data_IF_538525375399
#
_entry.id   IF_538525375399
#
_cell.length_a   1.000
_cell.length_b   1.000
_cell.length_c   1.000
_cell.angle_alpha   90.00
_cell.angle_beta   90.00
_cell.angle_gamma   90.00
#
_symmetry.space_group_name_H-M   'P 1'
#
loop_
_entity.id
_entity.type
_entity.pdbx_description
1 polymer ?
#
# COMPACT_ATOMS: atom_id res chain seq x y z
N UNK A 1 -5.74 10.95 -20.07
CA UNK A 1 -4.47 9.85 -20.16
C UNK A 1 -4.52 9.04 -21.35
N UNK A 2 -3.24 9.00 -21.54
CA UNK A 2 -3.09 8.02 -22.75
C UNK A 2 -3.51 6.65 -22.68
N UNK A 3 -4.12 6.17 -24.13
CA UNK A 3 -4.19 4.61 -23.93
C UNK A 3 -2.82 3.94 -23.80
N UNK A 4 -2.11 4.03 -24.01
CA UNK A 4 -0.91 3.34 -23.62
C UNK A 4 -0.71 3.70 -22.19
N UNK A 5 -0.57 4.49 -21.68
CA UNK A 5 -0.89 4.42 -19.81
C UNK A 5 -1.88 3.68 -19.34
N UNK A 6 -2.97 3.49 -20.09
CA UNK A 6 -3.73 2.52 -19.43
C UNK A 6 -4.05 1.37 -19.73
N UNK A 7 -2.83 1.07 -20.77
CA UNK A 7 -2.36 -0.92 -20.63
C UNK A 7 -1.45 -1.15 -19.79
N UNK A 8 -0.44 -0.31 -19.77
CA UNK A 8 0.70 -0.40 -18.68
C UNK A 8 0.09 -0.47 -17.31
N UNK A 9 -1.02 0.34 -17.22
CA UNK A 9 -1.96 -0.02 -15.58
C UNK A 9 -2.23 -1.25 -15.48
N UNK A 10 -3.20 -1.68 -16.52
CA UNK A 10 -3.73 -2.70 -16.65
C UNK A 10 -2.48 -4.17 -16.21
N UNK A 11 -1.30 -3.77 -16.93
CA UNK A 11 -0.31 -4.87 -16.91
C UNK A 11 0.66 -5.20 -15.91
N UNK A 12 0.86 -3.81 -15.08
CA UNK A 12 1.18 -4.02 -13.77
C UNK A 12 0.45 -4.44 -12.88
N UNK A 13 -0.84 -3.70 -13.16
CA UNK A 13 -1.74 -3.98 -12.03
C UNK A 13 -2.79 -5.50 -11.89
N UNK A 14 -2.13 -6.04 -13.15
CA UNK A 14 -2.87 -7.59 -12.76
C UNK A 14 -1.59 -8.81 -12.61
N UNK A 15 -0.79 -8.06 -11.91
CA UNK A 15 0.35 -8.77 -11.73
C UNK A 15 0.98 -8.27 -10.36
N UNK A 16 0.13 -8.85 -9.16
CA UNK A 16 0.41 -7.79 -7.27
C UNK A 16 2.33 -8.04 -7.15
N UNK A 17 3.00 -9.63 -7.60
CA UNK A 17 4.66 -9.03 -7.23
C UNK A 17 4.79 -8.15 -7.89
N UNK A 18 4.80 -8.29 -9.48
CA UNK A 18 5.77 -7.12 -9.63
C UNK A 18 5.25 -5.74 -9.72
N UNK A 19 4.07 -5.48 -9.11
CA UNK A 19 3.86 -4.36 -8.87
C UNK A 19 4.47 -2.92 -7.23
N UNK A 20 4.11 -4.84 -6.22
CA UNK A 20 5.04 -4.64 -5.07
C UNK A 20 6.04 -4.32 -5.56
N UNK A 21 7.07 -4.82 -6.08
CA UNK A 21 8.39 -4.90 -6.13
C UNK A 21 9.11 -3.77 -6.53
N UNK A 22 7.81 -3.10 -8.00
CA UNK A 22 7.99 -1.74 -8.85
C UNK A 22 8.35 -0.87 -7.27
N UNK A 23 6.80 -1.14 -6.15
CA UNK A 23 6.92 -0.12 -4.96
C UNK A 23 7.92 -0.24 -4.21
N UNK A 24 8.74 -1.06 -4.45
CA UNK A 24 9.77 -1.53 -3.58
C UNK A 24 11.22 -1.03 -3.74
N UNK A 25 11.50 -1.01 -4.85
CA UNK A 25 12.20 -0.13 -5.34
C UNK A 25 12.29 1.63 -5.40
N UNK A 26 11.15 1.76 -6.28
CA UNK A 26 10.99 3.05 -5.83
C UNK A 26 11.06 3.98 -4.52
N UNK A 27 11.07 3.04 -3.73
CA UNK A 27 11.18 3.21 -1.71
C UNK A 27 12.18 3.58 -1.49
N UNK A 28 13.08 2.49 -2.23
CA UNK A 28 14.64 2.17 -1.70
C UNK A 28 15.25 3.18 -2.63
N UNK A 29 14.74 4.07 -3.10
CA UNK A 29 15.53 4.89 -4.34
C UNK A 29 16.55 4.33 -5.29
N UNK A 30 16.15 3.05 -5.83
CA UNK A 30 16.60 2.59 -6.58
C UNK A 30 16.73 2.96 -8.01
N UNK A 31 17.26 3.80 -8.67
CA UNK A 31 17.49 3.98 -10.28
C UNK A 31 16.82 3.34 -11.19
N UNK A 32 16.52 1.83 -11.01
CA UNK A 32 16.05 1.01 -12.04
C UNK A 32 15.56 -0.10 -11.40
N UNK A 33 14.42 -0.73 -11.96
CA UNK A 33 13.85 -1.40 -11.68
C UNK A 33 13.63 -2.68 -13.11
N UNK A 34 12.85 -3.68 -12.85
CA UNK A 34 13.11 -5.36 -13.88
C UNK A 34 12.47 -6.19 -13.06
N UNK A 35 11.48 -6.66 -13.81
CA UNK A 35 10.82 -7.76 -12.98
C UNK A 35 10.40 -8.72 -14.36
N UNK A 36 11.09 -9.55 -14.87
CA UNK A 36 11.15 -10.91 -15.22
C UNK A 36 10.06 -12.39 -14.93
N UNK A 37 8.75 -12.27 -15.67
CA UNK A 37 7.85 -13.34 -15.19
C UNK A 37 8.74 -14.41 -15.64
N UNK A 38 8.06 -15.53 -15.16
CA UNK A 38 8.31 -17.17 -16.19
C UNK A 38 7.99 -17.21 -17.34
N UNK A 39 6.60 -16.55 -17.21
CA UNK A 39 6.26 -16.68 -18.98
C UNK A 39 5.98 -15.13 -19.42
N UNK A 40 6.27 -14.35 -20.34
CA UNK A 40 5.96 -13.22 -20.97
C UNK A 40 7.10 -12.18 -20.94
N UNK A 41 6.95 -10.59 -21.30
CA UNK A 41 7.99 -9.51 -21.13
C UNK A 41 8.29 -9.13 -20.03
N UNK A 42 9.64 -8.84 -19.57
CA UNK A 42 9.93 -7.94 -18.38
C UNK A 42 8.89 -6.68 -18.39
N UNK A 43 8.67 -6.49 -16.82
CA UNK A 43 7.90 -5.17 -16.95
C UNK A 43 9.42 -4.21 -16.27
N UNK A 44 9.94 -3.10 -16.61
CA UNK A 44 11.46 -2.08 -16.25
C UNK A 44 10.56 -1.09 -15.89
N UNK A 45 10.98 -0.21 -15.17
CA UNK A 45 11.40 0.90 -14.75
C UNK A 45 12.15 1.99 -14.85
N UNK A 46 12.72 2.96 -15.20
CA UNK A 46 13.91 4.08 -15.06
C UNK A 46 13.48 4.82 -13.82
N UNK A 47 14.20 5.13 -12.74
CA UNK A 47 13.81 5.97 -12.05
C UNK A 47 15.18 7.34 -12.11
N UNK A 48 15.57 8.77 -12.63
CA UNK A 48 15.99 9.56 -12.66
C UNK A 48 15.07 10.77 -11.50
N UNK A 49 15.87 10.93 -10.74
CA UNK A 49 15.86 11.64 -9.48
C UNK A 49 16.10 12.81 -9.72
N UNK A 50 17.00 13.08 -10.44
CA UNK A 50 17.58 14.37 -10.36
C UNK A 50 16.79 15.64 -11.76
N UNK A 51 15.97 14.46 -12.64
CA UNK A 51 15.18 15.04 -13.45
C UNK A 51 13.80 15.48 -12.87
N UNK A 52 13.48 14.63 -11.57
CA UNK A 52 11.99 14.26 -10.79
C UNK A 52 11.28 13.59 -12.13
N UNK A 53 11.66 12.24 -12.82
CA UNK A 53 11.46 11.57 -13.97
C UNK A 53 11.48 9.70 -13.32
N UNK A 54 10.04 9.08 -14.01
CA UNK A 54 10.31 7.71 -14.10
C UNK A 54 9.42 7.44 -15.83
N UNK A 55 10.37 6.13 -15.98
CA UNK A 55 10.06 5.83 -17.31
C UNK A 55 9.35 4.49 -16.91
N UNK A 56 8.46 3.84 -17.42
CA UNK A 56 7.59 2.70 -17.06
C UNK A 56 7.69 2.09 -18.78
N UNK A 57 8.27 0.49 -18.66
CA UNK A 57 8.50 0.24 -19.93
C UNK A 57 7.81 -1.02 -19.87
N UNK A 58 6.71 -1.64 -21.05
CA UNK A 58 6.79 -3.58 -21.31
C UNK A 58 6.89 -3.48 -22.49
N UNK A 59 7.06 -4.19 -23.48
CA UNK A 59 7.65 -4.62 -24.88
C UNK A 59 7.99 -3.22 -25.55
N UNK A 60 7.15 -2.24 -26.70
CA UNK A 60 7.02 -1.63 -27.45
C UNK A 60 5.83 -0.35 -26.40
N UNK A 61 5.23 -0.56 -25.74
CA UNK A 61 5.01 0.60 -24.71
C UNK A 61 5.85 0.71 -23.97
N UNK A 62 5.48 2.49 -23.37
CA UNK A 62 6.53 2.98 -22.69
C UNK A 62 5.67 4.38 -22.25
N UNK A 63 5.80 4.90 -21.03
CA UNK A 63 5.01 6.03 -20.35
C UNK A 63 6.20 6.78 -19.87
N UNK A 64 6.88 8.07 -19.98
CA UNK A 64 7.32 9.04 -19.23
C UNK A 64 6.50 10.21 -18.51
N UNK A 65 7.16 9.42 -17.11
CA UNK A 65 6.11 10.27 -16.19
C UNK A 65 7.04 11.15 -15.67
N UNK A 66 6.45 12.42 -14.64
CA UNK A 66 7.61 13.30 -13.69
C UNK A 66 6.78 11.61 -12.10
N UNK A 67 7.67 11.80 -11.48
CA UNK A 67 7.58 11.24 -10.00
C UNK A 67 6.22 11.35 -9.18
N UNK A 68 6.07 12.70 -9.25
CA UNK A 68 4.58 12.68 -9.23
C UNK A 68 2.98 12.31 -9.45
N UNK A 69 3.00 11.94 -10.93
CA UNK A 69 2.52 11.38 -12.09
C UNK A 69 2.63 9.93 -11.88
N UNK A 70 4.16 9.56 -11.43
CA UNK A 70 4.13 8.19 -11.29
C UNK A 70 3.61 7.32 -9.96
N UNK A 71 3.39 8.89 -8.94
CA UNK A 71 2.98 8.21 -7.66
C UNK A 71 1.88 7.96 -7.51
N UNK A 72 1.02 9.06 -8.57
CA UNK A 72 -0.23 9.14 -8.74
C UNK A 72 -1.05 8.24 -9.34
N UNK A 73 -0.31 7.82 -10.24
CA UNK A 73 -0.67 6.55 -11.05
C UNK A 73 -0.16 4.56 -10.68
N UNK A 74 0.72 4.72 -9.62
CA UNK A 74 0.36 3.92 -8.83
C UNK A 74 -0.41 3.32 -7.78
N UNK A 75 -0.63 4.62 -7.63
CA UNK A 75 -2.08 4.76 -6.21
C UNK A 75 -3.45 4.47 -7.40
N UNK A 76 -3.71 4.98 -7.93
CA UNK A 76 -4.61 4.50 -9.18
C UNK A 76 -4.91 2.72 -9.41
N UNK A 77 -3.80 2.18 -9.46
CA UNK A 77 -3.45 0.86 -10.34
C UNK A 77 -3.73 0.28 -8.45
N UNK A 78 -3.00 0.71 -7.25
CA UNK A 78 -3.38 -0.31 -6.38
C UNK A 78 -5.17 -0.10 -6.26
N UNK A 79 -5.57 0.77 -6.40
CA UNK A 79 -7.13 0.95 -6.00
C UNK A 79 -7.89 0.29 -6.83
N UNK A 80 -7.53 0.11 -8.35
CA UNK A 80 -8.44 -0.53 -8.79
C UNK A 80 -7.80 -2.14 -8.85
N UNK A 81 -6.86 -2.37 -8.13
CA UNK A 81 -6.07 -3.81 -8.28
C UNK A 81 -5.67 -4.75 -7.15
N UNK A 82 -5.67 -4.41 -6.34
CA UNK A 82 -5.23 -5.12 -4.97
C UNK A 82 -6.20 -5.26 -4.26
N UNK A 83 -5.68 -6.57 -3.65
CA UNK A 83 -6.54 -7.44 -2.49
C UNK A 83 -7.33 -6.48 -1.73
N UNK A 84 -8.85 -6.45 -1.23
CA UNK A 84 -9.00 -6.37 -0.03
C UNK A 84 -9.17 -7.29 0.50
N UNK A 85 -8.65 -7.45 1.94
CA UNK A 85 -8.54 -9.11 2.16
C UNK A 85 -9.50 -9.10 3.85
N UNK A 86 -10.75 -10.06 3.66
CA UNK A 86 -11.41 -9.75 4.89
C UNK A 86 -10.85 -9.57 6.28
N UNK A 87 -11.75 -8.73 7.56
CA UNK A 87 -11.27 -8.68 8.84
C UNK A 87 -11.45 -10.14 9.48
N UNK A 88 -9.79 -10.42 10.38
CA UNK A 88 -9.51 -11.69 10.74
C UNK A 88 -8.41 -12.52 9.95
N UNK A 89 -8.24 -11.66 8.78
CA UNK A 89 -6.81 -12.22 8.02
C UNK A 89 -5.97 -11.81 8.94
N UNK A 90 -5.18 -12.82 8.73
CA UNK A 90 -3.32 -13.03 9.25
C UNK A 90 -2.30 -12.53 8.38
N UNK A 91 -1.59 -11.69 8.25
CA UNK A 91 -0.69 -11.42 7.45
C UNK A 91 0.60 -11.02 7.88
N UNK A 92 1.86 -11.10 7.30
CA UNK A 92 3.31 -11.11 7.25
C UNK A 92 3.52 -10.03 6.89
N UNK A 93 3.90 -8.83 7.47
CA UNK A 93 4.63 -7.49 6.50
C UNK A 93 6.20 -7.59 6.38
N UNK A 94 6.35 -7.29 5.70
CA UNK A 94 7.37 -7.08 5.15
C UNK A 94 8.30 -5.65 6.12
N UNK A 95 9.14 -6.31 6.63
CA UNK A 95 9.37 -5.22 7.07
C UNK A 95 10.82 -3.92 6.90
N UNK A 96 11.08 -4.07 5.43
CA UNK A 96 11.71 -3.24 4.91
C UNK A 96 11.12 -1.82 4.24
N UNK A 97 9.60 -2.41 4.52
CA UNK A 97 8.52 -0.99 4.07
C UNK A 97 7.91 -0.84 5.34
N UNK A 98 8.16 -1.23 6.70
CA UNK A 98 8.23 -0.63 8.13
C UNK A 98 8.71 0.32 8.07
N UNK A 99 7.98 1.37 8.91
CA UNK A 99 8.67 2.60 9.52
C UNK A 99 9.71 1.90 11.08
N UNK A 100 10.70 2.66 11.07
CA UNK A 100 11.80 1.68 12.35
C UNK A 100 11.35 1.59 13.28
N UNK A 101 10.74 2.52 13.64
CA UNK A 101 10.07 2.67 15.18
C UNK A 101 9.20 1.52 15.52
N UNK A 102 8.36 0.72 14.32
CA UNK A 102 7.64 -0.13 14.52
C UNK A 102 8.21 -1.25 14.47
N UNK A 103 9.96 -1.47 13.85
CA UNK A 103 10.44 -3.10 14.18
C UNK A 103 10.78 -3.55 15.47
N UNK A 104 10.31 -2.48 16.16
CA UNK A 104 10.42 -3.02 17.70
C UNK A 104 9.27 -4.18 18.38
N UNK A 105 8.24 -3.26 17.77
CA UNK A 105 7.10 -4.10 18.10
C UNK A 105 6.89 -5.52 17.55
N UNK A 106 8.17 -6.67 16.35
CA UNK A 106 8.31 -7.42 15.83
C UNK A 106 9.84 -8.35 16.45
N UNK A 107 10.19 -7.74 17.56
CA UNK A 107 11.85 -8.12 17.66
C UNK A 107 11.89 -9.07 18.68
N UNK A 108 10.43 -9.51 19.42
CA UNK A 108 10.19 -10.37 20.52
C UNK A 108 8.86 -11.25 20.01
N UNK A 109 9.00 -12.35 19.16
CA UNK A 109 7.52 -13.00 18.46
C UNK A 109 8.35 -13.62 17.56
N UNK A 110 6.97 -14.00 17.18
CA UNK A 110 6.99 -14.98 16.10
C UNK A 110 7.22 -14.35 14.61
N UNK A 111 7.45 -13.36 14.49
CA UNK A 111 7.90 -12.50 12.86
C UNK A 111 6.90 -11.32 13.04
N UNK A 112 7.02 -10.78 11.87
CA UNK A 112 5.97 -9.43 11.64
C UNK A 112 4.45 -9.59 11.11
N UNK A 113 4.00 -10.67 12.34
CA UNK A 113 2.04 -10.80 11.95
C UNK A 113 1.69 -10.02 12.77
N UNK A 114 0.61 -9.99 12.11
CA UNK A 114 -0.47 -8.70 12.29
C UNK A 114 -2.17 -9.59 11.73
N UNK A 115 -2.84 -9.38 12.69
CA UNK A 115 -4.22 -9.62 12.31
C UNK A 115 -4.99 -8.56 11.98
N UNK A 116 -5.59 -8.46 10.56
CA UNK A 116 -6.43 -7.30 10.17
C UNK A 116 -8.07 -7.25 10.97
N UNK A 117 -8.29 -6.04 11.56
CA UNK A 117 -8.83 -5.96 12.59
C UNK A 117 -10.20 -4.46 11.73
N UNK A 118 -9.39 -4.20 10.98
CA UNK A 118 -10.03 -2.84 10.04
C UNK A 118 -10.29 -2.56 9.10
N UNK A 119 -10.63 -1.85 7.81
CA UNK A 119 -10.42 -1.98 6.53
C UNK A 119 -10.70 -0.54 5.71
N UNK A 120 -10.35 -0.08 4.56
CA UNK A 120 -11.09 1.02 4.06
C UNK A 120 -11.01 2.43 4.69
N UNK A 121 -10.14 2.96 5.75
CA UNK A 121 -10.22 3.97 7.18
C UNK A 121 -9.98 5.10 6.42
N UNK A 122 -11.14 6.18 6.19
CA UNK A 122 -10.66 7.46 5.58
C UNK A 122 -9.73 8.53 6.50
N UNK A 123 -8.86 9.02 5.75
CA UNK A 123 -7.95 9.56 6.92
C UNK A 123 -8.60 11.23 7.35
N UNK A 124 -8.82 11.81 8.38
CA UNK A 124 -9.52 12.77 8.44
C UNK A 124 -8.91 14.02 8.15
N UNK A 125 -9.07 14.99 8.43
CA UNK A 125 -8.56 16.22 8.21
C UNK A 125 -8.70 16.93 6.75
N UNK A 126 -7.51 17.77 6.73
CA UNK A 126 -6.78 18.19 5.81
C UNK A 126 -6.16 17.01 4.49
N UNK A 127 -6.18 16.02 4.61
CA UNK A 127 -5.89 14.31 4.04
C UNK A 127 -6.70 13.55 3.35
N UNK A 128 -8.14 14.17 3.45
CA UNK A 128 -9.45 13.82 3.10
C UNK A 128 -9.39 12.82 1.37
N UNK A 129 -8.33 12.85 0.76
CA UNK A 129 -8.35 11.90 -0.37
C UNK A 129 -7.69 11.12 -0.17
N UNK A 130 -6.94 10.81 1.33
CA UNK A 130 -6.20 9.43 1.09
C UNK A 130 -7.20 8.29 2.31
N UNK A 131 -6.60 7.40 2.39
CA UNK A 131 -7.27 5.61 2.74
C UNK A 131 -5.68 5.41 3.65
N UNK A 132 -6.50 4.50 4.90
CA UNK A 132 -5.52 3.77 5.54
C UNK A 132 -6.13 2.14 5.18
N UNK A 133 -5.80 1.53 4.24
CA UNK A 133 -6.16 0.28 3.76
C UNK A 133 -6.31 -0.92 4.66
N UNK A 134 -5.59 -1.21 6.09
CA UNK A 134 -6.22 -1.95 6.65
C UNK A 134 -5.79 -1.30 8.45
N UNK A 135 -6.54 -1.42 9.52
CA UNK A 135 -6.26 -1.54 11.07
C UNK A 135 -5.41 -3.23 11.30
N UNK A 136 -4.63 -3.11 11.48
CA UNK A 136 -3.80 -4.21 12.42
C UNK A 136 -3.58 -4.17 13.70
N UNK A 137 -3.77 -5.68 14.52
CA UNK A 137 -3.56 -5.63 15.68
C UNK A 137 -2.08 -7.00 15.53
N UNK A 138 -1.08 -6.55 16.34
CA UNK A 138 -0.12 -8.15 16.71
C UNK A 138 -0.73 -9.59 16.91
N UNK A 139 -0.55 -10.42 15.95
CA UNK A 139 -0.66 -11.70 15.86
C UNK A 139 -0.23 -12.04 17.45
N UNK A 140 -0.48 -13.24 17.96
CA UNK A 140 -2.21 -13.90 18.36
C UNK A 140 -2.69 -13.22 19.48
N UNK A 141 -1.62 -11.69 19.55
CA UNK A 141 -2.35 -10.86 21.40
C UNK A 141 -3.59 -10.25 20.61
N UNK A 142 -3.66 -9.55 19.78
CA UNK A 142 -5.10 -8.91 19.35
C UNK A 142 -4.93 -7.83 19.96
N UNK A 143 -6.06 -6.98 20.40
CA UNK A 143 -5.85 -6.14 21.61
C UNK A 143 -5.46 -5.97 22.66
N UNK A 144 -4.27 -5.08 23.14
CA UNK A 144 -3.37 -4.90 23.90
C UNK A 144 -3.56 -3.26 24.92
N UNK A 145 -4.05 -3.29 26.10
CA UNK A 145 -4.05 -1.84 26.35
C UNK A 145 -2.89 -1.08 26.73
N UNK A 146 -2.80 0.16 26.23
CA UNK A 146 -1.80 0.91 26.22
C UNK A 146 -0.77 0.38 24.66
N UNK A 147 -1.22 -0.26 23.94
CA UNK A 147 -0.31 -0.74 22.45
C UNK A 147 -1.58 -0.30 21.03
N UNK A 148 -1.02 0.63 20.46
CA UNK A 148 -1.93 1.48 19.81
C UNK A 148 -1.85 0.22 18.19
N UNK A 149 -2.94 0.59 17.51
CA UNK A 149 -3.11 -0.29 16.40
C UNK A 149 -2.18 0.22 15.32
N UNK A 150 -1.70 -0.89 14.27
CA UNK A 150 -0.80 -0.64 13.79
C UNK A 150 -1.53 -0.74 12.23
N UNK A 151 -1.20 0.95 11.09
CA UNK A 151 -1.72 0.98 10.17
C UNK A 151 -0.69 0.38 9.13
N UNK A 152 -1.39 -0.41 8.58
CA UNK A 152 -1.06 -1.24 7.16
C UNK A 152 -1.58 -0.87 6.14
N UNK A 153 -0.65 -0.94 4.97
CA UNK A 153 -1.20 -1.00 3.54
C UNK A 153 -1.20 -1.67 2.60
N UNK A 154 -1.45 -2.15 1.65
CA UNK A 154 -1.49 -3.16 0.70
C UNK A 154 0.27 -3.74 0.33
N UNK A 155 0.84 -2.53 -0.16
CA UNK A 155 2.30 -2.63 -0.19
C UNK A 155 2.94 -2.93 0.93
N UNK A 156 2.73 -2.81 2.32
CA UNK A 156 3.38 -3.65 3.86
C UNK A 156 3.16 -4.68 4.48
N UNK A 157 2.30 -5.41 2.96
CA UNK A 157 1.88 -7.07 3.18
C UNK A 157 2.63 -8.23 2.25
N UNK A 158 3.84 -8.75 3.18
CA UNK A 158 4.81 -9.64 2.41
C UNK A 158 4.07 -11.00 1.99
N UNK A 159 3.13 -11.45 2.77
CA UNK A 159 2.05 -12.81 2.60
C UNK A 159 1.11 -13.22 3.26
N UNK A 160 0.02 -13.52 3.25
CA UNK A 160 -1.23 -14.00 4.17
C UNK A 160 -1.07 -15.32 4.32
N UNK A 161 -1.05 -15.36 5.74
CA UNK A 161 -0.84 -16.63 6.48
C UNK A 161 -2.58 -17.31 6.47
N UNK A 162 -3.19 -16.45 6.86
CA UNK A 162 -4.55 -17.04 7.07
C UNK A 162 -5.41 -15.80 6.57
N UNK A 163 -6.43 -16.07 5.59
CA UNK A 163 -7.43 -15.37 5.25
C UNK A 163 -8.74 -15.54 6.43
N UNK A 164 -9.53 -14.38 6.50
CA UNK A 164 -10.48 -14.03 7.18
C UNK A 164 -12.12 -14.91 6.69
N UNK A 165 -12.99 -14.72 7.34
CA UNK A 165 -14.25 -15.49 6.89
C UNK A 165 -14.65 -14.83 5.74
N UNK A 166 -14.42 -15.33 4.40
CA UNK A 166 -15.08 -15.04 3.23
C UNK A 166 -16.22 -15.86 2.30
N UNK A 167 -17.06 -15.05 2.30
CA UNK A 167 -18.56 -15.92 1.86
C UNK A 167 -18.94 -14.73 1.10
N UNK A 168 -20.30 -15.06 0.43
CA UNK A 168 -21.42 -14.35 -0.66
C UNK A 168 -21.23 -12.43 0.12
N UNK A 169 -21.70 -12.51 1.52
CA UNK A 169 -21.67 -11.44 1.72
C UNK A 169 -20.62 -10.42 2.08
N UNK A 170 -19.36 -10.81 2.18
CA UNK A 170 -17.75 -10.32 2.39
C UNK A 170 -17.26 -9.97 0.79
N UNK A 171 -17.54 -10.58 0.08
CA UNK A 171 -17.84 -10.45 -1.50
C UNK A 171 -18.30 -8.99 -2.13
N UNK A 172 -19.40 -9.10 -1.94
CA UNK A 172 -20.49 -7.92 -2.36
C UNK A 172 -20.55 -7.01 -1.48
N UNK A 173 -19.55 -6.77 0.02
CA UNK A 173 -19.29 -5.91 0.43
C UNK A 173 -18.06 -5.42 0.12
N UNK A 174 -17.00 -5.73 -0.38
CA UNK A 174 -15.77 -5.54 -0.57
C UNK A 174 -15.98 -4.83 -2.04
N UNK A 175 -16.63 -5.67 -2.91
CA UNK A 175 -16.88 -4.57 -4.42
C UNK A 175 -17.27 -3.79 -4.42
N UNK A 176 -18.76 -4.03 -4.12
CA UNK A 176 -19.90 -3.31 -4.44
C UNK A 176 -19.89 -1.88 -3.59
N UNK A 177 -19.02 -1.84 -1.88
CA UNK A 177 -19.40 -0.77 -1.08
C UNK A 177 -18.16 -0.39 -0.86
N UNK A 178 -17.04 -1.09 -0.79
CA UNK A 178 -15.58 -0.63 -0.23
C UNK A 178 -14.89 -0.09 -1.57
N UNK A 179 -14.56 -1.27 -2.53
CA UNK A 179 -13.58 -0.96 -3.48
C UNK A 179 -14.37 0.46 -4.30
N UNK A 180 -15.95 0.39 -4.45
CA UNK A 180 -16.51 1.38 -4.96
C UNK A 180 -16.46 2.70 -4.77
N UNK A 181 -17.04 2.59 -3.16
CA UNK A 181 -16.84 4.04 -2.60
C UNK A 181 -15.15 4.56 -2.73
N UNK A 182 -14.08 3.87 -2.33
CA UNK A 182 -13.21 4.37 -2.88
C UNK A 182 -12.83 4.76 -4.34
N UNK A 183 -13.00 4.03 -5.49
CA UNK A 183 -12.69 4.62 -6.59
C UNK A 183 -13.64 5.66 -7.07
N UNK A 184 -14.78 6.29 -6.44
CA UNK A 184 -15.82 6.81 -6.57
C UNK A 184 -15.69 8.28 -5.78
N UNK A 185 -14.64 8.01 -4.66
CA UNK A 185 -14.65 9.06 -3.86
C UNK A 185 -12.89 9.71 -4.70
N UNK A 186 -11.95 8.48 -5.36
CA UNK A 186 -11.19 9.12 -5.92
C UNK A 186 -10.22 8.78 -4.89
N UNK A 187 -10.36 8.20 -3.74
CA UNK A 187 -9.36 8.03 -2.81
C UNK A 187 -8.16 6.94 -3.04
N UNK A 188 -7.22 7.50 -2.55
CA UNK A 188 -5.79 6.91 -2.66
C UNK A 188 -5.53 5.79 -1.43
N UNK A 189 -4.37 4.69 -1.42
CA UNK A 189 -3.85 4.29 -0.15
C UNK A 189 -2.92 5.84 0.58
N UNK A 190 -2.58 5.36 1.73
CA UNK A 190 -1.81 5.98 2.49
C UNK A 190 -0.30 6.08 1.76
N UNK A 191 -0.41 4.59 0.98
CA UNK A 191 1.28 3.92 0.49
C UNK A 191 1.71 5.15 -0.45
N UNK A 192 0.57 5.69 -1.29
CA UNK A 192 1.19 6.80 -2.59
C UNK A 192 0.99 8.38 -2.20
N UNK A 193 0.84 8.24 -0.35
CA UNK A 193 0.61 9.26 -0.04
C UNK A 193 1.88 10.79 -0.91
N UNK A 194 0.92 12.09 -1.24
CA UNK A 194 2.66 13.00 -2.00
C UNK A 194 3.39 13.05 -0.73
N UNK A 195 4.95 13.41 -1.17
CA UNK A 195 5.67 13.78 -0.11
C UNK A 195 5.36 14.83 0.93
N UNK A 196 5.00 15.61 0.29
CA UNK A 196 4.11 17.09 1.33
C UNK A 196 3.21 17.11 2.33
N UNK A 197 2.38 16.14 1.76
CA UNK A 197 1.32 15.61 2.58
C UNK A 197 2.09 14.39 3.53
N UNK A 198 3.02 13.78 3.39
CA UNK A 198 3.10 12.46 3.99
C UNK A 198 4.00 13.12 4.94
N UNK A 199 5.23 13.92 5.25
CA UNK A 199 5.79 14.76 5.93
C UNK A 199 4.85 15.10 6.92
N UNK A 200 3.62 15.69 7.07
CA UNK A 200 2.64 16.24 7.52
C UNK A 200 2.22 15.15 8.40
N UNK A 201 1.44 14.23 7.66
CA UNK A 201 0.82 12.99 8.56
C UNK A 201 1.02 12.50 9.72
N UNK A 202 2.83 12.02 9.34
CA UNK A 202 3.32 11.64 10.24
C UNK A 202 3.56 12.72 11.30
N UNK A 203 3.92 13.84 11.26
CA UNK A 203 3.84 14.45 12.50
C UNK A 203 2.99 14.60 13.21
N UNK A 204 1.47 14.73 12.27
CA UNK A 204 0.13 14.58 13.31
C UNK A 204 -0.15 13.10 13.91
N UNK A 205 0.43 11.79 13.30
CA UNK A 205 0.49 10.91 14.19
C UNK A 205 1.52 10.83 15.27
N UNK A 206 2.66 10.82 14.81
CA UNK A 206 3.34 11.17 16.25
C UNK A 206 3.11 11.82 17.36
N UNK A 207 2.38 13.28 17.04
CA UNK A 207 1.70 14.10 18.10
C UNK A 207 0.66 13.00 19.14
N UNK A 208 -0.09 12.90 18.27
CA UNK A 208 -1.18 11.92 18.88
C UNK A 208 -0.66 10.88 19.67
N UNK A 209 0.21 9.91 19.26
CA UNK A 209 1.02 9.23 19.41
C UNK A 209 1.83 9.05 21.47
N UNK A 210 2.50 10.47 21.05
CA UNK A 210 2.86 11.26 22.49
C UNK A 210 1.34 11.75 23.29
N UNK A 211 0.28 12.35 22.76
CA UNK A 211 -0.60 12.46 23.30
C UNK A 211 -0.92 11.77 24.32
N UNK A 212 -1.75 10.56 24.22
CA UNK A 212 -2.38 9.28 24.39
C UNK A 212 -1.01 8.49 25.68
N UNK A 213 0.50 8.69 25.79
CA UNK A 213 1.20 8.27 26.56
C UNK A 213 0.99 9.22 27.44
N UNK A 214 0.60 10.50 27.89
CA UNK A 214 0.78 11.30 29.01
C UNK A 214 -0.45 11.35 29.96
N UNK A 215 -1.75 9.92 29.70
CA UNK A 215 -2.49 10.44 30.68
C UNK A 215 -2.85 8.69 30.78
#
# INVERSE_FOLDING_TARGET
MTESLIELGKIVGTRPVAFKQLYKAYRSLETSFSYTPVIGAPISCRFDYDKEEATLAYLDLSADLSLADFTDFMGVIDSVYSSIYPIGTVVELDLDLLPPHLHRLFTDGPGALVTITGRKLPVRGKFGEYIVDYLARLWPFGELPGVAPIYVNNMMIRQVHQEGLRNDWEDEFTEDILRSNQLSAQLVSTAFMRKEDNAVYVQELLKEATHELSH
#
